data_IF_201029242771
#
_entry.id   IF_201029242771
#
_cell.length_a   1.000
_cell.length_b   1.000
_cell.length_c   1.000
_cell.angle_alpha   90.00
_cell.angle_beta   90.00
_cell.angle_gamma   90.00
#
_symmetry.space_group_name_H-M   'P 1'
#
loop_
_entity.id
_entity.type
_entity.pdbx_description
1 polymer ?
#
# COMPACT_ATOMS: atom_id res chain seq x y z
N UNK A 1 27.67 -0.87 16.79
CA UNK A 1 27.19 -1.77 15.22
C UNK A 1 26.46 -0.42 14.14
N UNK A 2 26.90 -0.19 13.56
CA UNK A 2 25.91 0.57 12.40
C UNK A 2 25.03 0.02 11.59
N UNK A 3 23.55 0.17 11.74
CA UNK A 3 22.82 0.26 10.22
C UNK A 3 23.58 -0.07 9.16
N UNK A 4 22.97 -0.92 8.40
CA UNK A 4 23.37 -1.30 7.29
C UNK A 4 22.65 -1.15 6.44
N UNK A 5 22.49 -0.61 5.08
CA UNK A 5 21.81 -0.73 3.98
C UNK A 5 22.23 -1.83 3.38
N UNK A 6 21.03 -1.97 3.22
CA UNK A 6 20.47 -3.33 2.53
C UNK A 6 20.13 -2.96 0.45
N UNK A 7 21.17 -3.66 -0.39
CA UNK A 7 20.76 -3.34 -1.68
C UNK A 7 19.98 -4.10 -2.23
N UNK A 8 18.84 -3.62 -3.04
CA UNK A 8 17.52 -4.41 -3.52
C UNK A 8 18.10 -3.32 -5.27
N UNK A 9 17.01 -4.39 -5.90
CA UNK A 9 16.68 -3.99 -7.28
C UNK A 9 15.29 -3.75 -7.24
N UNK A 10 14.82 -2.53 -7.88
CA UNK A 10 13.64 -2.03 -8.76
C UNK A 10 12.77 -3.28 -8.91
N UNK A 11 11.66 -3.51 -8.80
CA UNK A 11 10.98 -4.62 -9.08
C UNK A 11 11.35 -6.33 -8.30
N UNK A 12 12.41 -5.88 -7.27
CA UNK A 12 12.42 -7.14 -6.62
C UNK A 12 11.52 -7.35 -5.78
N UNK A 13 11.28 -8.06 -5.17
CA UNK A 13 10.72 -8.72 -4.09
C UNK A 13 11.53 -9.26 -2.23
N UNK A 14 11.40 -8.23 -1.13
CA UNK A 14 11.97 -8.18 -0.36
C UNK A 14 10.92 -8.57 0.99
N UNK A 15 11.67 -9.65 1.81
CA UNK A 15 11.04 -10.10 2.89
C UNK A 15 11.36 -9.35 4.61
N UNK A 16 10.21 -9.35 4.95
CA UNK A 16 10.37 -9.10 6.44
C UNK A 16 10.52 -10.50 7.51
N UNK A 17 11.38 -10.40 8.51
CA UNK A 17 11.35 -11.11 9.65
C UNK A 17 11.43 -10.51 10.66
N UNK A 18 9.54 -10.99 11.24
CA UNK A 18 9.40 -10.29 12.38
C UNK A 18 9.84 -11.05 13.82
N UNK A 19 10.22 -10.43 15.01
CA UNK A 19 10.43 -11.39 15.97
C UNK A 19 8.99 -11.62 16.71
N UNK A 20 8.05 -12.93 15.98
CA UNK A 20 7.15 -12.99 16.37
C UNK A 20 5.71 -12.74 15.37
N UNK A 21 4.90 -13.64 15.35
CA UNK A 21 3.49 -13.31 14.68
C UNK A 21 2.74 -12.03 15.03
N UNK A 22 2.09 -11.60 13.54
CA UNK A 22 1.08 -10.61 13.81
C UNK A 22 0.18 -11.29 14.52
N UNK A 23 -0.75 -10.91 15.41
CA UNK A 23 -1.88 -11.21 16.24
C UNK A 23 -3.12 -10.37 16.18
N UNK A 24 -2.52 -9.07 15.83
CA UNK A 24 -3.70 -7.74 15.74
C UNK A 24 -4.73 -7.70 14.38
N UNK A 25 -5.90 -7.69 14.51
CA UNK A 25 -6.52 -6.99 13.19
C UNK A 25 -5.96 -5.52 12.91
N UNK A 26 -5.82 -5.64 11.53
CA UNK A 26 -5.57 -4.55 11.05
C UNK A 26 -4.60 -4.47 9.97
N UNK A 27 -4.46 -3.51 9.01
CA UNK A 27 -3.75 -3.46 7.95
C UNK A 27 -2.06 -3.75 8.47
N UNK A 28 -1.92 -4.20 7.22
CA UNK A 28 0.32 -3.79 7.16
C UNK A 28 0.34 -2.99 5.43
N UNK A 29 0.98 -2.13 6.48
CA UNK A 29 1.17 -0.95 5.30
C UNK A 29 3.18 -0.83 5.04
N UNK A 30 3.17 -0.38 3.49
CA UNK A 30 4.71 -0.45 3.44
C UNK A 30 4.93 0.86 3.21
N UNK A 31 5.88 1.81 3.18
CA UNK A 31 6.48 3.19 2.61
C UNK A 31 7.84 3.44 2.21
N UNK A 32 8.12 4.68 1.35
CA UNK A 32 9.03 4.34 1.00
C UNK A 32 9.76 5.99 1.06
N UNK A 33 10.99 6.65 1.57
CA UNK A 33 11.36 8.04 1.09
C UNK A 33 12.74 7.85 1.19
N UNK A 34 12.94 8.37 -0.48
CA UNK A 34 14.03 8.49 -0.84
C UNK A 34 14.98 9.98 -0.10
N UNK A 35 15.93 9.16 0.25
CA UNK A 35 17.22 10.23 0.72
C UNK A 35 17.66 11.85 -0.47
N UNK A 36 17.53 12.70 -0.10
CA UNK A 36 17.84 14.34 -0.50
C UNK A 36 18.95 13.63 -1.65
N UNK A 37 19.35 14.14 -2.70
CA UNK A 37 20.57 13.67 -3.44
C UNK A 37 21.93 14.39 -2.83
N UNK A 38 22.75 13.50 -2.48
CA UNK A 38 23.91 13.89 -1.77
C UNK A 38 23.57 13.73 -0.27
N UNK A 39 22.44 13.21 0.01
CA UNK A 39 22.56 12.85 1.28
C UNK A 39 22.37 11.50 1.82
N UNK A 40 23.37 10.74 2.84
CA UNK A 40 22.95 9.17 3.16
C UNK A 40 21.65 9.03 3.96
N UNK A 41 21.15 7.86 3.54
CA UNK A 41 19.87 7.17 3.79
C UNK A 41 20.37 7.47 5.73
N UNK A 42 21.67 6.79 5.83
CA UNK A 42 21.85 6.87 7.17
C UNK A 42 21.60 8.44 8.21
N UNK A 43 21.66 9.17 7.06
CA UNK A 43 21.80 10.50 7.54
C UNK A 43 20.00 11.21 7.45
N UNK A 44 19.52 10.67 7.09
CA UNK A 44 18.45 10.86 6.28
C UNK A 44 16.85 10.39 7.69
N UNK A 45 16.17 11.69 7.81
CA UNK A 45 15.24 11.21 8.59
C UNK A 45 13.47 11.13 8.78
N UNK A 46 13.42 11.68 7.28
CA UNK A 46 12.36 10.79 6.39
C UNK A 46 11.48 11.95 7.04
N UNK A 47 11.88 13.30 7.53
CA UNK A 47 11.05 13.99 7.88
C UNK A 47 10.22 15.52 6.58
N UNK A 48 9.05 15.34 6.72
CA UNK A 48 8.07 16.48 5.70
C UNK A 48 7.78 15.61 4.87
N UNK A 49 6.84 16.13 3.94
CA UNK A 49 5.83 15.22 2.55
C UNK A 49 7.32 14.46 1.74
N UNK A 50 7.56 13.32 2.12
CA UNK A 50 8.69 12.41 1.56
C UNK A 50 8.90 10.97 0.96
N UNK A 51 7.45 10.32 2.13
CA UNK A 51 7.15 9.58 1.83
C UNK A 51 5.67 8.91 1.11
N UNK A 52 6.01 7.82 0.15
CA UNK A 52 5.02 7.29 -0.77
C UNK A 52 4.52 5.84 -0.13
N UNK A 53 3.36 5.69 -0.06
CA UNK A 53 2.93 4.20 0.46
C UNK A 53 3.33 3.18 -1.27
N UNK A 54 3.71 2.48 -0.76
CA UNK A 54 3.90 1.24 -1.34
C UNK A 54 2.84 -0.23 -1.67
N UNK A 55 2.73 -0.40 -0.54
CA UNK A 55 1.48 -1.87 -0.38
C UNK A 55 0.47 -1.02 0.97
N UNK A 56 -0.11 -2.00 0.93
CA UNK A 56 -1.37 -2.02 1.99
C UNK A 56 -1.73 -3.12 2.30
N UNK A 57 -1.78 -3.98 2.85
CA UNK A 57 -1.86 -5.32 2.98
C UNK A 57 -3.35 -5.67 4.22
N UNK A 58 -4.52 -5.99 3.91
CA UNK A 58 -5.08 -7.09 5.04
C UNK A 58 -4.74 -8.18 5.07
N UNK A 59 -5.00 -8.59 6.36
CA UNK A 59 -5.01 -10.07 6.66
C UNK A 59 -5.95 -10.82 5.73
N UNK A 60 -5.05 -11.77 5.26
CA UNK A 60 -6.01 -12.99 4.98
C UNK A 60 -6.65 -13.58 6.28
N UNK A 61 -7.75 -14.50 6.27
CA UNK A 61 -8.32 -15.27 7.06
C UNK A 61 -7.93 -16.87 6.52
N UNK A 62 -7.70 -17.50 7.15
CA UNK A 62 -7.54 -18.99 6.96
C UNK A 62 -7.99 -19.74 8.60
N UNK A 63 -9.29 -20.06 8.11
CA UNK A 63 -9.97 -20.82 9.50
C UNK A 63 -10.14 -19.55 10.22
N UNK A 64 -9.24 -19.62 11.69
CA UNK A 64 -9.61 -18.58 12.57
C UNK A 64 -8.46 -17.73 12.81
N UNK A 65 -7.35 -18.14 11.79
CA UNK A 65 -6.42 -17.36 12.19
C UNK A 65 -5.70 -16.33 10.54
N UNK A 66 -5.48 -14.82 11.34
CA UNK A 66 -4.97 -14.01 10.46
C UNK A 66 -3.95 -14.03 10.21
N UNK A 67 -3.07 -14.01 8.65
CA UNK A 67 -2.11 -14.03 7.83
C UNK A 67 -1.43 -12.85 7.22
N UNK A 68 -0.81 -12.37 7.17
CA UNK A 68 -0.22 -11.27 6.78
C UNK A 68 0.80 -11.60 5.63
N UNK A 69 0.79 -11.10 4.43
CA UNK A 69 2.34 -10.67 3.67
C UNK A 69 3.28 -10.60 4.36
N UNK A 70 4.71 -11.36 4.20
CA UNK A 70 5.79 -11.47 4.62
C UNK A 70 6.51 -10.43 4.10
N UNK A 71 6.05 -9.98 3.00
CA UNK A 71 7.01 -9.52 1.87
C UNK A 71 6.59 -7.85 0.93
N UNK A 72 7.17 -7.23 0.71
CA UNK A 72 6.91 -6.36 -0.34
C UNK A 72 7.70 -6.29 -1.83
N UNK A 73 6.71 -5.81 -2.59
CA UNK A 73 7.74 -5.51 -4.16
C UNK A 73 8.00 -4.14 -4.07
N UNK A 74 9.75 -4.01 -4.21
CA UNK A 74 9.92 -2.60 -4.71
C UNK A 74 9.66 -2.02 -5.72
N UNK A 75 8.78 -0.91 -6.19
CA UNK A 75 8.31 -0.71 -7.29
C UNK A 75 9.31 -0.02 -8.59
N UNK A 76 9.07 -1.09 -9.40
CA UNK A 76 10.03 -0.75 -11.05
C UNK A 76 10.30 0.72 -11.31
N UNK A 77 9.50 2.13 -11.15
CA UNK A 77 9.18 3.18 -11.47
C UNK A 77 9.52 3.98 -11.02
N UNK A 78 10.24 3.52 -9.60
CA UNK A 78 11.00 4.68 -8.67
C UNK A 78 12.39 4.77 -9.74
N UNK A 79 13.39 6.16 -8.65
CA UNK A 79 14.62 6.44 -9.31
C UNK A 79 15.57 5.40 -8.14
N UNK A 80 16.41 5.60 -8.74
CA UNK A 80 17.53 4.60 -7.97
C UNK A 80 18.14 5.45 -7.34
N UNK A 81 18.75 5.18 -5.95
CA UNK A 81 19.20 5.48 -4.74
C UNK A 81 18.95 5.14 -3.59
N UNK A 82 19.09 6.10 -2.42
CA UNK A 82 19.22 5.16 -1.02
C UNK A 82 17.58 5.70 -0.11
N UNK A 83 17.50 4.98 0.34
CA UNK A 83 15.40 4.89 0.86
C UNK A 83 15.47 4.35 1.75
N UNK A 84 14.67 5.22 2.92
CA UNK A 84 13.92 4.76 4.08
C UNK A 84 12.75 3.73 3.67
N UNK A 85 13.18 2.45 3.94
CA UNK A 85 11.81 1.45 4.00
C UNK A 85 10.87 1.64 5.40
N UNK A 86 9.87 1.87 5.70
CA UNK A 86 8.99 1.99 6.55
C UNK A 86 8.02 1.02 6.58
N UNK A 87 7.74 -0.20 7.22
CA UNK A 87 6.84 -1.06 7.81
C UNK A 87 6.05 -0.60 8.83
N UNK A 88 4.44 -0.79 8.84
CA UNK A 88 3.88 -0.54 9.69
C UNK A 88 2.68 -1.44 9.82
N UNK A 89 2.72 -2.23 10.86
CA UNK A 89 0.98 -2.87 11.58
C UNK A 89 0.16 -1.76 11.99
N UNK A 90 -0.83 -1.68 11.87
CA UNK A 90 -1.72 -0.88 12.57
C UNK A 90 -2.54 -1.54 13.28
N UNK A 91 -2.88 -2.32 14.76
CA UNK A 91 -3.58 -2.78 15.07
C UNK A 91 -4.98 -1.82 15.50
N UNK A 92 -5.84 -2.87 14.91
CA UNK A 92 -7.27 -1.58 15.15
C UNK A 92 -8.42 -2.34 16.03
N UNK A 93 -7.89 -3.94 16.89
CA UNK A 93 -8.77 -4.33 17.49
C UNK A 93 -9.29 -3.55 18.87
N UNK A 94 -8.55 -2.54 19.31
CA UNK A 94 -9.39 -1.59 20.69
C UNK A 94 -9.41 -0.18 19.91
N UNK A 95 -10.02 -0.08 18.48
CA UNK A 95 -9.93 1.77 17.77
C UNK A 95 -11.55 1.88 17.85
N UNK A 96 -11.64 1.77 18.71
CA UNK A 96 -12.93 2.63 19.00
C UNK A 96 -12.94 3.77 19.47
N UNK A 97 -12.06 4.54 20.21
CA UNK A 97 -12.09 5.67 20.36
C UNK A 97 -10.58 5.69 20.34
N UNK A 98 -10.50 7.20 20.40
CA UNK A 98 -9.56 8.10 19.83
C UNK A 98 -8.05 7.55 21.03
N UNK A 99 -7.35 6.80 20.05
CA UNK A 99 -5.83 6.83 20.68
C UNK A 99 -6.01 5.14 20.96
N UNK A 100 -7.20 4.42 20.68
CA UNK A 100 -6.98 2.83 21.01
C UNK A 100 -6.09 1.99 19.76
N UNK A 101 -6.17 2.90 18.85
CA UNK A 101 -4.95 2.22 17.75
C UNK A 101 -4.14 2.09 18.07
N UNK A 102 -3.27 1.17 17.42
CA UNK A 102 -1.50 0.27 17.92
C UNK A 102 -0.86 0.43 16.97
N UNK A 103 0.16 1.37 16.55
CA UNK A 103 0.91 1.60 15.33
C UNK A 103 2.45 0.44 16.07
N UNK A 104 2.95 -0.34 15.03
CA UNK A 104 4.20 -1.62 15.29
C UNK A 104 4.48 -1.01 14.07
N UNK A 105 6.37 0.00 14.27
CA UNK A 105 6.40 0.33 13.07
C UNK A 105 7.74 0.17 13.08
N UNK A 106 8.79 -0.38 12.38
CA UNK A 106 10.00 -0.38 12.12
C UNK A 106 10.70 0.46 10.61
N UNK A 107 11.63 0.63 10.48
CA UNK A 107 12.36 1.24 9.43
C UNK A 107 13.43 0.12 8.66
N UNK A 108 14.06 0.22 7.64
CA UNK A 108 14.66 -0.50 7.12
C UNK A 108 15.64 0.33 6.53
N UNK A 109 17.07 0.30 5.98
CA UNK A 109 17.44 1.37 4.87
C UNK A 109 18.12 0.82 4.03
N UNK A 110 16.98 1.12 2.86
CA UNK A 110 17.84 0.20 1.01
C UNK A 110 18.58 1.18 0.36
N UNK A 111 19.06 0.35 -0.73
CA UNK A 111 19.79 0.99 -1.88
C UNK A 111 19.17 0.70 -2.90
N UNK A 112 18.57 1.40 -3.49
CA UNK A 112 17.81 0.71 -5.10
C UNK A 112 18.78 0.99 -6.05
N UNK A 113 18.31 -0.20 -6.84
CA UNK A 113 18.69 0.16 -8.34
C UNK A 113 18.41 -0.67 -9.28
N UNK A 114 17.78 0.23 -10.69
CA UNK A 114 17.31 -0.28 -11.88
C UNK A 114 16.03 0.00 -11.73
N UNK A 115 15.78 1.22 -11.53
CA UNK A 115 14.26 1.82 -11.25
C UNK A 115 14.35 2.93 -12.46
N UNK A 116 12.83 2.64 -13.07
CA UNK A 116 13.40 3.35 -14.76
C UNK A 116 12.84 5.00 -14.48
N UNK A 117 12.54 5.18 -12.36
CA UNK A 117 12.41 7.07 -12.69
C UNK A 117 11.39 7.55 -13.08
N UNK A 118 10.27 6.74 -13.93
CA UNK A 118 9.09 7.21 -14.28
C UNK A 118 8.02 7.17 -13.71
N UNK A 119 8.42 7.55 -11.87
CA UNK A 119 7.19 7.78 -10.95
C UNK A 119 7.55 9.50 -10.24
N UNK A 120 6.87 10.72 -10.67
CA UNK A 120 7.78 11.59 -9.89
C UNK A 120 6.12 11.78 -9.47
N UNK A 121 6.16 12.27 -8.23
CA UNK A 121 5.09 12.64 -7.37
C UNK A 121 5.08 13.96 -6.68
N UNK A 122 4.48 14.68 -7.29
CA UNK A 122 4.10 15.71 -6.39
C UNK A 122 4.19 16.19 -5.02
N UNK A 123 5.10 16.92 -4.35
CA UNK A 123 4.88 16.93 -2.72
C UNK A 123 3.83 16.97 -2.10
N UNK A 124 2.68 17.49 -3.00
CA UNK A 124 1.62 17.09 -2.14
C UNK A 124 1.03 15.87 -2.07
N UNK A 125 1.08 15.28 -2.78
CA UNK A 125 0.57 13.87 -3.42
C UNK A 125 1.57 12.77 -2.14
N UNK A 126 2.86 13.45 -1.47
CA UNK A 126 3.81 12.91 -0.76
C UNK A 126 2.75 12.44 0.63
N UNK A 127 3.33 11.94 1.78
CA UNK A 127 2.71 11.48 2.72
C UNK A 127 4.02 12.31 3.88
N UNK A 128 4.01 12.93 5.13
CA UNK A 128 4.89 12.60 6.34
C UNK A 128 3.91 12.39 7.46
N UNK A 129 5.30 11.59 8.14
CA UNK A 129 5.33 11.35 9.28
C UNK A 129 6.27 12.01 10.24
N UNK A 130 5.62 12.93 11.55
CA UNK A 130 4.43 12.62 11.47
C UNK A 130 3.37 13.75 10.57
N UNK A 131 1.72 13.69 10.38
CA UNK A 131 1.25 14.16 9.98
C UNK A 131 0.34 14.24 8.12
N UNK A 132 0.44 12.78 8.21
CA UNK A 132 -0.58 12.32 7.21
C UNK A 132 -1.55 11.17 7.81
N UNK A 133 -1.69 11.32 9.37
CA UNK A 133 -2.70 10.32 10.05
C UNK A 133 -3.39 11.41 11.04
N UNK A 134 -4.64 11.07 10.97
CA UNK A 134 -5.71 12.15 11.82
C UNK A 134 -5.96 10.54 12.97
N UNK A 135 -5.87 11.13 14.07
CA UNK A 135 -6.73 9.95 14.83
C UNK A 135 -8.20 9.96 15.29
N UNK A 136 -8.83 10.68 14.22
CA UNK A 136 -10.00 10.79 13.79
C UNK A 136 -10.38 9.82 12.42
N UNK A 137 -9.57 9.53 11.53
CA UNK A 137 -9.67 8.75 10.24
C UNK A 137 -9.96 7.55 10.45
N UNK A 138 -11.07 7.43 9.68
CA UNK A 138 -12.33 5.90 9.70
C UNK A 138 -11.32 4.80 9.76
N UNK A 139 -9.73 4.83 9.48
CA UNK A 139 -9.55 3.15 9.43
C UNK A 139 -8.33 3.80 10.73
N UNK A 140 -8.42 4.57 11.50
CA UNK A 140 -7.70 4.31 12.52
C UNK A 140 -8.49 4.03 13.96
N UNK A 141 -9.55 5.03 13.63
CA UNK A 141 -10.42 4.95 15.08
C UNK A 141 -11.77 4.39 14.33
N UNK A 142 -12.04 3.15 14.71
CA UNK A 142 -12.82 2.42 13.61
C UNK A 142 -13.20 1.10 14.71
N UNK A 143 -14.58 0.64 14.88
CA UNK A 143 -15.06 -0.24 15.61
C UNK A 143 -15.30 -1.75 14.44
N UNK A 144 -14.50 -3.18 14.59
CA UNK A 144 -14.71 -3.96 13.75
C UNK A 144 -15.37 -4.82 13.92
N UNK A 145 -15.98 -4.90 15.45
CA UNK A 145 -16.79 -6.69 16.20
C UNK A 145 -17.64 -6.50 15.51
N UNK A 146 -18.87 -5.34 16.26
CA UNK A 146 -20.39 -5.96 15.85
C UNK A 146 -21.55 -4.81 15.84
N UNK A 147 -21.76 -4.25 14.77
CA UNK A 147 -21.33 -4.85 12.91
C UNK A 147 -20.26 -4.79 12.46
N UNK A 148 -19.92 -5.79 11.90
CA UNK A 148 -18.69 -5.81 11.05
C UNK A 148 -19.08 -5.06 10.07
N UNK A 149 -18.01 -4.09 10.17
CA UNK A 149 -17.66 -3.21 8.87
C UNK A 149 -17.68 -3.92 7.33
N UNK A 150 -18.61 -3.47 6.34
CA UNK A 150 -18.47 -4.37 4.92
C UNK A 150 -17.48 -3.82 4.31
N UNK A 151 -16.67 -2.56 4.81
CA UNK A 151 -15.84 -1.67 4.03
C UNK A 151 -14.54 -1.42 5.25
N UNK A 152 -13.47 -1.52 4.58
CA UNK A 152 -12.05 -0.86 5.37
C UNK A 152 -11.14 0.16 4.64
N UNK A 153 -10.80 1.59 4.95
CA UNK A 153 -10.09 1.97 3.79
C UNK A 153 -8.81 2.43 5.22
N UNK A 154 -7.34 1.91 4.98
CA UNK A 154 -6.14 2.06 5.38
C UNK A 154 -5.83 3.88 5.81
N UNK A 155 -5.50 4.21 6.86
CA UNK A 155 -5.13 5.64 6.54
C UNK A 155 -4.24 5.57 5.47
N UNK A 156 -3.66 6.89 5.33
CA UNK A 156 -2.23 7.55 4.99
C UNK A 156 -2.69 7.28 3.16
N UNK A 157 -3.69 7.28 2.59
CA UNK A 157 -3.65 7.55 1.03
C UNK A 157 -4.03 5.96 0.25
N UNK A 158 -3.81 6.81 -1.19
CA UNK A 158 -4.01 5.48 -2.17
C UNK A 158 -2.81 4.83 -2.00
N UNK A 159 -2.33 3.52 -2.31
CA UNK A 159 -0.70 2.87 -2.65
C UNK A 159 -0.55 3.54 -4.26
N UNK A 160 1.10 3.89 -4.34
CA UNK A 160 1.19 4.34 -5.53
C UNK A 160 0.77 3.30 -6.43
N UNK A 161 0.95 3.54 -7.78
CA UNK A 161 0.86 2.89 -8.85
C UNK A 161 1.77 3.74 -10.23
N UNK A 162 2.55 2.85 -11.06
CA UNK A 162 3.96 2.63 -11.49
C UNK A 162 3.02 3.43 -12.93
N UNK A 163 3.09 4.36 -13.56
CA UNK A 163 2.49 4.78 -14.75
C UNK A 163 2.50 3.74 -15.89
N UNK A 164 3.26 3.10 -16.48
CA UNK A 164 3.30 2.09 -17.27
C UNK A 164 1.90 1.11 -16.80
N UNK A 165 1.57 0.70 -15.77
CA UNK A 165 0.89 -0.60 -15.02
C UNK A 165 -0.59 0.57 -15.28
N UNK A 166 -0.36 1.99 -14.67
CA UNK A 166 -2.03 2.67 -14.96
C UNK A 166 -2.09 3.06 -16.22
N UNK A 167 -1.20 3.07 -17.55
CA UNK A 167 -1.23 3.00 -18.98
C UNK A 167 -1.85 1.82 -18.81
N UNK A 168 -1.27 0.59 -18.79
CA UNK A 168 -1.78 -0.93 -19.14
C UNK A 168 -3.26 -1.13 -18.75
N UNK A 169 -3.52 -0.65 -17.35
CA UNK A 169 -4.66 -0.53 -16.77
C UNK A 169 -6.01 0.07 -17.63
N UNK A 170 -5.46 1.67 -18.04
CA UNK A 170 -6.79 2.39 -18.70
C UNK A 170 -6.99 1.85 -20.40
N UNK A 171 -6.12 1.22 -21.17
CA UNK A 171 -6.05 0.54 -22.49
C UNK A 171 -7.13 -0.43 -22.23
N UNK A 172 -6.71 -1.70 -21.19
CA UNK A 172 -7.56 -2.50 -20.70
C UNK A 172 -9.07 -2.46 -21.02
N UNK A 173 -9.35 -1.39 -19.79
CA UNK A 173 -10.59 -0.77 -19.83
C UNK A 173 -11.44 -0.29 -21.33
N UNK A 174 -10.28 0.24 -21.71
CA UNK A 174 -11.34 1.08 -23.42
C UNK A 174 -11.31 -0.37 -24.26
N UNK A 175 -10.57 -1.58 -24.44
CA UNK A 175 -10.44 -2.57 -25.01
C UNK A 175 -12.10 -3.60 -24.68
N UNK A 176 -12.31 -3.35 -22.89
CA UNK A 176 -13.47 -4.20 -22.75
C UNK A 176 -14.60 -3.09 -23.12
N UNK A 177 -14.45 -1.80 -22.97
CA UNK A 177 -15.79 -0.92 -23.49
C UNK A 177 -15.99 -1.00 -25.24
N UNK A 178 -14.86 -1.56 -26.27
CA UNK A 178 -15.04 -1.56 -27.11
C UNK A 178 -15.69 -2.98 -27.64
N UNK A 179 -14.94 -4.07 -26.72
CA UNK A 179 -15.56 -5.24 -26.70
C UNK A 179 -17.18 -5.68 -26.48
N UNK A 180 -17.91 -4.76 -25.19
CA UNK A 180 -18.96 -4.51 -24.64
C UNK A 180 -20.00 -3.97 -26.16
N UNK A 181 -19.10 -2.75 -26.91
CA UNK A 181 -19.95 -2.32 -28.10
C UNK A 181 -20.50 -3.41 -29.07
N UNK A 182 -19.42 -4.63 -29.37
CA UNK A 182 -19.40 -5.41 -30.35
C UNK A 182 -21.00 -6.61 -29.44
N UNK A 183 -20.82 -6.60 -28.52
CA UNK A 183 -21.65 -7.99 -28.00
C UNK A 183 -23.15 -6.84 -27.34
N UNK A 184 -23.27 -5.39 -27.70
CA UNK A 184 -24.29 -4.70 -27.15
C UNK A 184 -24.94 -4.64 -28.72
N UNK A 185 -24.61 -5.15 -29.92
CA UNK A 185 -25.22 -5.46 -30.85
C UNK A 185 -26.15 -6.20 -31.24
N UNK A 186 -25.84 -7.30 -30.21
CA UNK A 186 -27.39 -8.52 -30.10
C UNK A 186 -27.92 -8.58 -28.77
N UNK A 187 -29.30 -7.59 -28.66
CA UNK A 187 -30.22 -8.13 -28.04
C UNK A 187 -31.01 -7.11 -27.61
N UNK A 188 -32.29 -6.68 -28.04
CA UNK A 188 -33.32 -6.38 -27.75
C UNK A 188 -34.25 -7.47 -26.88
N UNK A 189 -33.79 -6.80 -26.15
CA UNK A 189 -35.49 -7.39 -24.74
C UNK A 189 -34.91 -7.34 -23.04
N UNK A 190 -35.81 -6.55 -22.54
CA UNK A 190 -36.08 -6.97 -21.35
C UNK A 190 -35.18 -7.57 -19.93
N UNK A 191 -33.99 -7.47 -19.11
CA UNK A 191 -34.45 -7.53 -17.83
C UNK A 191 -33.71 -6.82 -17.08
N UNK A 192 -34.02 -6.35 -15.98
CA UNK A 192 -33.08 -5.73 -14.34
C UNK A 192 -32.26 -6.18 -13.87
N UNK A 193 -30.58 -5.70 -14.06
CA UNK A 193 -29.53 -6.12 -13.51
C UNK A 193 -28.74 -4.96 -12.73
N UNK A 194 -28.90 -5.40 -10.90
CA UNK A 194 -28.42 -5.12 -10.29
C UNK A 194 -26.74 -5.53 -9.84
N UNK A 195 -25.75 -4.56 -9.19
CA UNK A 195 -24.68 -4.12 -9.60
C UNK A 195 -23.31 -4.94 -9.79
N UNK A 196 -22.66 -4.24 -10.01
CA UNK A 196 -21.19 -4.96 -10.08
C UNK A 196 -20.26 -5.46 -8.72
N UNK A 197 -19.92 -6.76 -8.71
CA UNK A 197 -19.13 -7.06 -7.68
C UNK A 197 -17.39 -7.37 -8.42
N UNK A 198 -16.60 -6.68 -8.60
CA UNK A 198 -15.21 -7.19 -8.75
C UNK A 198 -14.90 -7.92 -8.34
N UNK A 199 -14.61 -9.41 -8.53
CA UNK A 199 -13.78 -10.36 -8.01
C UNK A 199 -12.13 -10.13 -9.08
N UNK A 200 -11.66 -10.10 -8.46
CA UNK A 200 -10.21 -10.78 -9.29
C UNK A 200 -9.97 -12.15 -9.55
N UNK A 201 -8.51 -12.33 -10.15
CA UNK A 201 -8.47 -13.47 -11.07
C UNK A 201 -7.81 -14.44 -9.70
N UNK A 202 -8.39 -15.68 -9.23
CA UNK A 202 -7.59 -16.95 -8.62
C UNK A 202 -6.91 -17.47 -9.36
N UNK A 203 -5.64 -18.19 -9.09
CA UNK A 203 -4.87 -19.34 -9.74
C UNK A 203 -5.65 -20.40 -9.52
#
# INVERSE_FOLDING_TARGET
>A
MGTKTLDVTAGSTISFEGYGSIIHQGPLQFYMAKAPTGTKVEDFDGKGKTWIKISSDEPTLTGDRLTWPNFVTIPECIEDGEYLLRLEHLGIHSASTTGGAQFYISCAQIRVTGGTATFQPEAEDMLAFPGSYDSEDPGIKVFIWYPVPTNYTAPGGPVMICPEIFLNYLKSQATAKEHSKCLGMRRKSSDNAFPMSLYGPEQ
#
